data_IF_083142699343
#
_entry.id   IF_083142699343
#
_cell.length_a   1.000
_cell.length_b   1.000
_cell.length_c   1.000
_cell.angle_alpha   90.00
_cell.angle_beta   90.00
_cell.angle_gamma   90.00
#
_symmetry.space_group_name_H-M   'P 1'
#
loop_
_entity.id
_entity.type
_entity.pdbx_description
1 polymer ?
#
# COMPACT_ATOMS: atom_id res chain seq x y z
N UNK A 1 -23.28 -3.07 51.44
CA UNK A 1 -22.64 -2.51 49.97
C UNK A 1 -21.44 -3.34 48.98
N UNK A 2 -22.20 -3.62 48.01
CA UNK A 2 -21.37 -4.42 46.81
C UNK A 2 -20.21 -3.22 46.20
N UNK A 3 -19.10 -3.43 46.58
CA UNK A 3 -18.00 -2.92 46.06
C UNK A 3 -18.34 -3.07 44.66
N UNK A 4 -18.19 -2.10 43.65
CA UNK A 4 -18.12 -1.90 42.42
C UNK A 4 -17.20 -2.57 42.20
N UNK A 5 -16.46 -3.34 41.33
CA UNK A 5 -14.86 -4.01 40.79
C UNK A 5 -15.27 -3.64 39.19
N UNK A 6 -14.29 -1.80 39.39
CA UNK A 6 -13.98 -1.16 38.44
C UNK A 6 -12.86 -2.10 37.81
N UNK A 7 -13.11 -3.07 36.07
CA UNK A 7 -12.21 -3.85 35.64
C UNK A 7 -11.50 -2.68 34.69
N UNK A 8 -10.25 -1.78 35.09
CA UNK A 8 -9.53 -1.28 34.31
C UNK A 8 -8.43 -2.41 33.10
N UNK A 9 -10.04 -2.34 32.41
CA UNK A 9 -9.41 -2.65 30.81
C UNK A 9 -7.79 -1.97 30.68
N UNK A 10 -6.97 -2.25 31.08
CA UNK A 10 -5.08 -1.87 30.80
C UNK A 10 -5.71 -1.78 28.77
N UNK A 11 -5.46 -0.78 28.29
CA UNK A 11 -5.31 -0.36 27.44
C UNK A 11 -4.35 -1.26 26.21
N UNK A 12 -4.71 -1.95 25.45
CA UNK A 12 -4.08 -2.90 24.52
C UNK A 12 -2.92 -2.42 23.79
N UNK A 13 -1.43 -1.84 24.45
CA UNK A 13 -0.86 -1.15 23.31
C UNK A 13 -0.49 -1.96 22.39
N UNK A 14 -1.10 -1.64 21.39
CA UNK A 14 -0.80 -1.83 20.25
C UNK A 14 0.34 -0.99 19.63
N UNK A 15 1.63 -1.34 19.10
CA UNK A 15 2.56 -0.75 18.93
C UNK A 15 2.77 0.09 17.29
N UNK A 16 1.57 -0.61 16.41
CA UNK A 16 0.65 -0.14 15.37
C UNK A 16 -0.10 0.85 15.37
N UNK A 17 -0.69 1.30 15.96
CA UNK A 17 -1.75 2.30 16.86
C UNK A 17 -1.34 3.14 17.86
N UNK A 18 -0.42 3.70 17.95
CA UNK A 18 -0.03 4.69 19.09
C UNK A 18 -1.39 5.77 19.94
N UNK A 19 -2.43 5.87 20.67
CA UNK A 19 -3.01 6.48 21.08
C UNK A 19 -2.59 7.83 21.16
N UNK A 20 -4.40 8.69 20.66
CA UNK A 20 -4.15 10.04 20.31
C UNK A 20 -3.34 10.44 18.96
N UNK A 21 -3.49 9.88 17.81
CA UNK A 21 -2.98 9.96 16.59
C UNK A 21 -3.96 9.94 15.77
N UNK A 22 -4.30 10.67 14.95
CA UNK A 22 -5.12 10.91 13.95
C UNK A 22 -4.42 10.57 12.64
N UNK A 23 -5.19 9.38 12.07
CA UNK A 23 -4.58 8.80 11.09
C UNK A 23 -5.29 8.71 9.89
N UNK A 24 -4.31 9.52 8.74
CA UNK A 24 -5.12 10.02 7.22
C UNK A 24 -4.17 8.81 6.82
N UNK A 25 -5.79 8.46 6.05
CA UNK A 25 -5.74 7.61 4.50
C UNK A 25 -5.11 7.82 3.64
N UNK A 26 -4.31 7.18 2.71
CA UNK A 26 -3.92 7.60 1.58
C UNK A 26 -4.90 7.67 0.68
N UNK A 27 -4.58 8.62 -0.37
CA UNK A 27 -5.66 8.79 -1.45
C UNK A 27 -6.25 7.29 -2.23
N UNK A 28 -7.69 6.82 -2.07
CA UNK A 28 -8.17 6.21 -3.00
C UNK A 28 -7.98 5.69 -4.40
N UNK A 29 -7.43 7.19 -4.79
CA UNK A 29 -6.91 7.15 -6.33
C UNK A 29 -5.34 6.64 -6.69
N UNK A 30 -5.06 6.35 -5.37
CA UNK A 30 -3.73 5.19 -5.65
C UNK A 30 -3.81 3.81 -6.02
N UNK A 31 -5.15 3.46 -5.55
CA UNK A 31 -5.70 2.23 -6.13
C UNK A 31 -6.19 1.79 -7.29
N UNK A 32 -6.53 3.00 -8.64
CA UNK A 32 -7.03 3.25 -9.38
C UNK A 32 -5.48 3.50 -10.44
N UNK A 33 -4.82 3.93 -9.77
CA UNK A 33 -2.99 4.62 -10.25
C UNK A 33 -2.44 2.69 -11.00
N UNK A 34 -2.46 2.05 -9.53
CA UNK A 34 -1.92 0.52 -9.13
C UNK A 34 -2.96 -0.56 -10.46
N UNK A 35 -4.28 -0.17 -10.28
CA UNK A 35 -5.13 -1.18 -10.76
C UNK A 35 -4.25 -0.69 -12.30
N UNK A 36 -4.79 0.50 -12.73
CA UNK A 36 -4.44 0.40 -14.34
C UNK A 36 -2.45 0.17 -14.82
N UNK A 37 -2.36 0.48 -14.05
CA UNK A 37 -1.03 0.14 -14.57
C UNK A 37 -0.53 -1.35 -14.67
N UNK A 38 -1.03 -2.57 -13.67
CA UNK A 38 -1.46 -3.90 -13.67
C UNK A 38 -2.22 -4.02 -14.86
N UNK A 39 -3.40 -3.32 -15.06
CA UNK A 39 -4.01 -4.12 -15.92
C UNK A 39 -3.21 -3.54 -17.33
N UNK A 40 -2.43 -2.37 -17.83
CA UNK A 40 -1.78 -2.40 -19.23
C UNK A 40 -0.82 -3.66 -18.89
N UNK A 41 0.01 -4.08 -18.03
CA UNK A 41 1.04 -4.91 -17.73
C UNK A 41 0.94 -6.27 -17.76
N UNK A 42 -0.52 -6.68 -17.39
CA UNK A 42 -1.10 -7.86 -18.05
C UNK A 42 -1.84 -8.15 -19.04
N UNK A 43 -2.65 -6.99 -19.02
CA UNK A 43 -3.46 -7.37 -19.96
C UNK A 43 -3.17 -7.22 -21.22
N UNK A 44 -2.05 -6.45 -21.73
CA UNK A 44 -1.34 -7.28 -23.10
C UNK A 44 -0.73 -8.28 -23.26
N UNK A 45 -0.15 -9.07 -22.29
CA UNK A 45 0.13 -10.36 -22.47
C UNK A 45 -1.02 -11.42 -22.61
N UNK A 46 -2.10 -10.88 -21.51
CA UNK A 46 -2.59 -11.78 -21.55
C UNK A 46 -4.19 -11.96 -22.85
N UNK A 47 -3.72 -10.91 -23.67
CA UNK A 47 -4.64 -10.38 -24.64
C UNK A 47 -3.80 -11.88 -25.64
N UNK A 48 -2.42 -11.29 -26.16
CA UNK A 48 -1.35 -12.33 -26.22
C UNK A 48 -1.38 -14.06 -26.40
N UNK A 49 -1.83 -14.34 -24.68
CA UNK A 49 -2.39 -15.97 -24.50
C UNK A 49 -2.99 -15.80 -25.38
N UNK A 50 -4.10 -15.38 -25.18
CA UNK A 50 -5.60 -15.92 -25.54
C UNK A 50 -5.37 -16.16 -27.07
N UNK A 51 -4.93 -15.00 -28.18
CA UNK A 51 -4.73 -15.12 -29.55
C UNK A 51 -4.22 -16.68 -29.96
N UNK A 52 -2.64 -16.31 -28.95
CA UNK A 52 -1.96 -17.88 -29.36
C UNK A 52 -2.68 -19.13 -28.75
N UNK A 53 -3.49 -19.26 -27.44
CA UNK A 53 -4.42 -20.04 -27.36
C UNK A 53 -5.44 -20.79 -28.37
N UNK A 54 -5.96 -19.55 -29.04
CA UNK A 54 -7.34 -19.99 -30.18
C UNK A 54 -6.32 -20.46 -31.23
N UNK A 55 -4.93 -20.25 -31.95
CA UNK A 55 -4.24 -20.54 -32.94
C UNK A 55 -3.09 -21.85 -32.44
N UNK A 56 -2.85 -21.92 -31.26
CA UNK A 56 -2.15 -23.69 -30.69
C UNK A 56 -2.84 -24.35 -29.92
N UNK A 57 -3.50 -24.00 -29.32
CA UNK A 57 -4.42 -24.87 -28.48
C UNK A 57 -3.84 -25.41 -27.43
N UNK A 58 -4.48 -26.90 -26.63
CA UNK A 58 -3.86 -27.72 -25.86
C UNK A 58 -2.99 -26.61 -25.09
N UNK A 59 -1.71 -27.09 -24.57
CA UNK A 59 -1.43 -26.75 -22.73
C UNK A 59 -1.68 -24.91 -23.13
N UNK A 60 -1.45 -23.88 -23.58
CA UNK A 60 -1.15 -22.78 -23.96
C UNK A 60 -2.36 -22.08 -23.12
N UNK A 61 -3.33 -22.72 -23.17
CA UNK A 61 -4.59 -22.66 -22.11
C UNK A 61 -4.54 -22.11 -21.10
N UNK A 62 -3.51 -22.97 -20.33
CA UNK A 62 -2.95 -23.06 -18.92
C UNK A 62 -2.05 -22.10 -18.50
N UNK A 63 -1.51 -21.24 -19.43
CA UNK A 63 -1.00 -20.03 -19.13
C UNK A 63 -1.46 -18.75 -19.41
N UNK A 64 -2.71 -18.95 -19.84
CA UNK A 64 -4.34 -17.90 -20.33
C UNK A 64 -5.02 -17.93 -18.32
N UNK A 65 -4.71 -19.34 -18.03
CA UNK A 65 -5.11 -19.55 -16.75
C UNK A 65 -5.05 -19.00 -15.45
N UNK A 66 -3.47 -19.24 -15.86
CA UNK A 66 -2.27 -18.37 -14.69
C UNK A 66 -2.22 -16.88 -14.72
N UNK A 67 -2.55 -15.98 -15.88
CA UNK A 67 -2.64 -14.81 -15.97
C UNK A 67 -3.89 -14.51 -15.95
N UNK A 68 -4.95 -14.94 -15.69
CA UNK A 68 -6.19 -14.44 -15.23
C UNK A 68 -6.13 -14.42 -13.80
N UNK A 69 -5.86 -15.75 -12.94
CA UNK A 69 -5.88 -15.78 -11.76
C UNK A 69 -4.58 -15.17 -11.01
N UNK A 70 -3.86 -14.85 -11.87
CA UNK A 70 -2.91 -13.85 -11.13
C UNK A 70 -3.40 -12.26 -11.52
N UNK A 71 -4.03 -12.61 -12.38
CA UNK A 71 -5.03 -10.70 -12.07
C UNK A 71 -5.72 -10.20 -11.30
N UNK A 72 -7.03 -11.65 -11.03
CA UNK A 72 -7.82 -11.57 -10.16
C UNK A 72 -7.06 -11.37 -8.85
N UNK A 73 -6.02 -11.96 -7.94
CA UNK A 73 -5.37 -12.23 -7.29
C UNK A 73 -4.64 -10.51 -7.57
N UNK A 74 -4.36 -9.83 -8.06
CA UNK A 74 -3.91 -8.22 -7.81
C UNK A 74 -4.25 -7.48 -7.95
N UNK A 75 -6.08 -7.97 -8.53
CA UNK A 75 -7.20 -6.69 -8.42
C UNK A 75 -7.99 -6.92 -6.71
N UNK A 76 -7.74 -7.91 -6.35
CA UNK A 76 -8.19 -8.37 -4.61
C UNK A 76 -7.19 -7.88 -4.06
N UNK A 77 -5.82 -7.96 -3.94
CA UNK A 77 -4.55 -7.61 -3.61
C UNK A 77 -4.22 -6.10 -2.96
N UNK A 78 -4.29 -5.58 -4.31
CA UNK A 78 -4.14 -4.11 -4.36
C UNK A 78 -4.65 -2.90 -3.79
N UNK A 79 -6.09 -3.86 -3.36
CA UNK A 79 -7.19 -2.42 -2.51
C UNK A 79 -7.04 -2.52 -1.36
N UNK A 80 -6.61 -3.77 -0.94
CA UNK A 80 -6.25 -4.23 0.55
C UNK A 80 -4.49 -3.80 1.13
N UNK A 81 -3.85 -3.99 0.36
CA UNK A 81 -2.43 -2.99 0.34
C UNK A 81 -2.40 -1.57 1.06
N UNK A 82 -2.83 -0.99 -0.08
CA UNK A 82 -3.27 0.48 -0.39
C UNK A 82 -4.21 0.59 0.70
N UNK A 83 -5.16 0.33 1.22
CA UNK A 83 -6.33 0.45 2.44
C UNK A 83 -5.17 0.43 3.61
N UNK A 84 -4.17 -0.28 3.96
CA UNK A 84 -3.27 -0.55 5.09
C UNK A 84 -2.31 0.17 4.95
N UNK A 85 -1.91 1.41 3.84
CA UNK A 85 -1.31 2.38 4.26
C UNK A 85 -1.86 3.84 5.02
N UNK A 86 -1.02 4.23 5.95
CA UNK A 86 -1.77 5.53 6.16
C UNK A 86 -0.57 6.90 6.74
N UNK A 87 -0.41 7.33 7.22
CA UNK A 87 0.38 8.62 7.87
C UNK A 87 -0.35 8.91 8.88
N UNK A 88 0.43 9.75 10.14
CA UNK A 88 -0.15 10.51 11.08
C UNK A 88 0.71 11.02 11.34
N UNK A 89 0.82 13.07 11.51
CA UNK A 89 1.57 14.06 11.71
C UNK A 89 1.04 14.01 12.66
N UNK A 90 2.36 14.02 14.06
CA UNK A 90 2.74 14.96 15.70
C UNK A 90 3.52 16.19 14.89
N UNK A 91 3.56 16.66 16.16
CA UNK A 91 4.32 18.37 16.81
C UNK A 91 5.72 17.90 15.99
N UNK A 92 6.14 16.72 16.42
CA UNK A 92 7.69 16.63 16.54
C UNK A 92 8.34 15.11 15.27
N UNK A 93 7.23 14.62 15.06
CA UNK A 93 7.59 13.08 14.35
C UNK A 93 6.14 13.24 13.49
N UNK A 94 6.69 12.41 11.69
CA UNK A 94 5.75 11.97 10.83
C UNK A 94 5.83 10.49 11.31
N UNK A 95 4.66 10.16 11.52
CA UNK A 95 4.53 8.13 11.31
C UNK A 95 3.96 7.77 10.26
N UNK A 96 4.56 6.48 9.35
CA UNK A 96 4.03 5.96 8.16
C UNK A 96 3.99 4.62 8.62
N UNK A 97 2.89 4.35 8.85
CA UNK A 97 2.52 2.69 8.99
C UNK A 97 1.84 2.12 7.15
N UNK A 98 2.73 0.47 7.25
CA UNK A 98 2.51 0.34 5.95
C UNK A 98 2.73 -1.01 6.09
N UNK A 99 1.82 -1.85 5.23
CA UNK A 99 1.76 -3.37 5.47
C UNK A 99 0.19 -4.05 5.76
N UNK A 100 -0.17 -5.39 5.22
CA UNK A 100 -1.08 -6.34 5.53
C UNK A 100 -0.49 -7.42 6.04
N UNK A 101 0.54 -8.22 5.54
CA UNK A 101 0.86 -8.97 6.13
C UNK A 101 2.05 -8.70 7.12
N UNK A 102 2.97 -7.82 7.01
CA UNK A 102 4.37 -7.14 7.49
C UNK A 102 4.09 -5.86 7.82
N UNK A 103 3.38 -6.02 9.19
CA UNK A 103 2.96 -4.04 9.46
C UNK A 103 4.31 -3.51 9.87
N UNK A 104 4.92 -2.58 9.39
CA UNK A 104 6.02 -1.13 9.88
C UNK A 104 5.44 -0.30 10.62
N UNK A 105 6.03 0.14 11.45
CA UNK A 105 5.48 1.84 11.82
C UNK A 105 7.13 2.40 11.47
N UNK A 106 7.14 3.03 10.64
CA UNK A 106 8.01 4.58 10.25
C UNK A 106 7.79 5.87 11.46
N UNK A 107 8.71 6.33 12.45
CA UNK A 107 8.65 7.12 12.72
C UNK A 107 9.86 7.91 12.34
N UNK A 108 9.49 9.05 11.62
CA UNK A 108 10.24 10.03 10.98
C UNK A 108 10.84 11.34 11.83
N UNK A 109 11.61 11.98 12.60
CA UNK A 109 11.55 13.10 13.46
C UNK A 109 11.97 14.23 12.62
N UNK A 110 11.17 15.15 12.28
CA UNK A 110 11.07 16.52 11.72
C UNK A 110 13.10 17.08 12.21
N UNK A 111 13.60 17.02 12.90
CA UNK A 111 14.78 17.74 13.10
C UNK A 111 15.67 16.50 12.26
N UNK A 112 15.33 15.42 11.85
CA UNK A 112 16.17 14.53 10.87
C UNK A 112 15.82 14.52 8.74
N UNK A 113 14.73 15.20 8.83
CA UNK A 113 14.36 15.47 7.63
C UNK A 113 15.67 16.32 6.73
N UNK A 114 16.71 15.80 5.85
CA UNK A 114 17.49 16.05 5.21
C UNK A 114 16.52 16.94 3.90
N UNK A 115 16.19 16.01 2.80
CA UNK A 115 15.48 16.59 1.68
C UNK A 115 14.12 15.47 1.44
N UNK A 116 13.33 15.96 0.56
CA UNK A 116 12.01 15.71 0.21
C UNK A 116 12.31 15.87 -1.10
N UNK A 117 11.78 14.68 -1.88
CA UNK A 117 11.87 14.55 -3.19
C UNK A 117 9.81 14.32 -3.77
N UNK A 118 9.62 14.79 -4.63
CA UNK A 118 8.06 14.56 -5.01
C UNK A 118 8.25 14.45 -6.60
N UNK A 119 7.76 12.96 -6.52
CA UNK A 119 7.66 12.35 -8.39
C UNK A 119 6.51 12.23 -8.46
N UNK A 120 5.64 12.69 -9.62
CA UNK A 120 4.85 12.69 -10.15
C UNK A 120 5.25 12.12 -11.77
N UNK A 121 4.54 11.14 -11.90
CA UNK A 121 4.38 10.37 -13.55
C UNK A 121 3.07 10.86 -14.24
N UNK A 122 3.42 10.43 -15.18
CA UNK A 122 2.43 10.87 -16.58
C UNK A 122 0.67 10.20 -15.72
N UNK A 123 0.26 8.96 -15.24
CA UNK A 123 -0.44 8.61 -14.66
C UNK A 123 -0.85 9.33 -13.33
N UNK A 124 0.09 9.59 -12.47
CA UNK A 124 -0.21 10.25 -11.48
C UNK A 124 -0.14 11.53 -11.40
N UNK A 125 0.09 11.97 -12.35
CA UNK A 125 -0.87 13.27 -12.55
C UNK A 125 -2.23 13.63 -13.41
N UNK A 126 -2.58 12.58 -13.89
CA UNK A 126 -3.82 12.45 -14.63
C UNK A 126 -5.12 12.25 -13.50
N UNK A 127 -4.52 11.14 -12.36
CA UNK A 127 -5.15 11.17 -11.04
C UNK A 127 -5.23 12.01 -10.04
N UNK A 128 -4.61 13.20 -10.28
CA UNK A 128 -4.54 14.42 -9.12
C UNK A 128 -3.09 13.58 -7.51
N UNK A 129 -2.51 12.82 -7.58
CA UNK A 129 -1.55 12.12 -7.11
C UNK A 129 -0.48 12.15 -7.44
N UNK A 130 0.70 12.67 -5.98
CA UNK A 130 1.86 12.69 -6.01
C UNK A 130 2.66 11.30 -5.24
N UNK A 131 3.67 10.82 -5.20
CA UNK A 131 4.84 10.35 -4.80
C UNK A 131 6.02 10.98 -4.10
N UNK A 132 5.66 11.10 -2.60
CA UNK A 132 6.35 11.83 -1.51
C UNK A 132 7.45 11.12 -1.26
N UNK A 133 8.61 11.31 -1.52
CA UNK A 133 9.70 10.36 -0.70
C UNK A 133 10.82 11.55 0.50
N UNK A 134 11.00 10.66 1.59
CA UNK A 134 11.51 11.37 2.58
C UNK A 134 13.09 11.03 2.71
N UNK A 135 14.34 11.33 2.74
CA UNK A 135 15.54 11.25 2.96
C UNK A 135 15.72 12.04 4.09
N UNK A 136 15.83 10.36 5.10
CA UNK A 136 16.80 10.46 6.77
C UNK A 136 17.94 10.17 6.45
N UNK A 137 18.72 11.05 7.39
CA UNK A 137 20.24 10.50 7.58
C UNK A 137 20.54 9.43 8.41
N UNK A 138 19.66 8.61 8.17
CA UNK A 138 19.34 7.18 9.04
C UNK A 138 18.79 6.51 8.13
N UNK A 139 18.66 6.26 7.10
CA UNK A 139 18.36 5.38 6.18
C UNK A 139 19.46 4.29 5.31
N UNK A 140 20.38 4.71 6.04
CA UNK A 140 21.83 3.66 5.36
C UNK A 140 21.66 2.67 6.49
N UNK A 141 21.15 1.50 6.62
CA UNK A 141 21.61 0.57 7.36
C UNK A 141 20.90 -0.54 6.80
N UNK A 142 21.24 -1.19 6.02
CA UNK A 142 20.62 -2.46 5.70
C UNK A 142 19.82 -3.49 6.19
#
# INVERSE_FOLDING_TARGET
>A
MPGTIVRMTTPRFDPFAPDGVTWVRVSPQLIKARLITTAIWFGLPLVAAVVLGIIFGGWVWSATIVLVLTLAWLGWLIPRQVRALGYAERDEDLLVRRGVMFRSLVVVPYGRMQFTDVEEGPLMRALGIATVKLHTASASTD
#
